data_IF_797662555432
#
_entry.id   IF_797662555432
#
_cell.length_a   1.000
_cell.length_b   1.000
_cell.length_c   1.000
_cell.angle_alpha   90.00
_cell.angle_beta   90.00
_cell.angle_gamma   90.00
#
_symmetry.space_group_name_H-M   'P 1'
#
loop_
_entity.id
_entity.type
_entity.pdbx_description
1 polymer ?
#
# COMPACT_ATOMS: atom_id res chain seq x y z
N UNK A 1 -3.09 19.68 3.73
CA UNK A 1 -2.03 18.69 4.19
C UNK A 1 -2.26 17.25 3.89
N UNK A 2 -1.64 16.69 3.86
CA UNK A 2 -1.46 15.30 3.01
C UNK A 2 -2.06 14.35 4.50
N UNK A 3 -1.21 14.27 5.14
CA UNK A 3 -1.35 13.54 6.77
C UNK A 3 -2.59 13.27 7.59
N UNK A 4 -3.09 12.74 7.75
CA UNK A 4 -4.26 12.22 8.80
C UNK A 4 -4.09 12.90 10.11
N UNK A 5 -4.75 13.62 10.68
CA UNK A 5 -5.17 13.95 12.48
C UNK A 5 -4.43 13.07 13.30
N UNK A 6 -5.04 11.86 13.21
CA UNK A 6 -5.43 10.48 13.94
C UNK A 6 -3.69 9.79 13.95
N UNK A 7 -3.44 9.39 14.83
CA UNK A 7 -2.27 8.51 14.95
C UNK A 7 -2.35 7.30 15.34
N UNK A 8 -1.97 6.27 14.52
CA UNK A 8 -1.78 4.88 15.21
C UNK A 8 -0.81 4.68 16.59
N UNK A 9 -1.47 4.18 17.51
CA UNK A 9 -0.53 4.23 19.40
C UNK A 9 0.27 2.88 18.83
N UNK A 10 -0.30 1.67 18.23
CA UNK A 10 0.14 0.26 18.09
C UNK A 10 0.43 0.01 16.63
N UNK A 11 1.05 -1.33 15.88
CA UNK A 11 0.81 -1.99 15.07
C UNK A 11 0.86 -3.57 15.47
N UNK A 12 0.10 -4.37 14.41
CA UNK A 12 0.53 -6.19 14.25
C UNK A 12 1.47 -6.61 13.44
N UNK A 13 2.16 -7.26 14.32
CA UNK A 13 2.53 -8.48 12.81
C UNK A 13 1.88 -9.25 12.66
N UNK A 14 1.37 -9.04 11.48
CA UNK A 14 0.34 -10.39 10.06
C UNK A 14 1.70 -11.10 10.25
N UNK A 15 2.65 -11.04 9.99
CA UNK A 15 3.89 -12.23 10.11
C UNK A 15 4.71 -11.27 10.59
N UNK A 16 6.00 -12.03 11.68
CA UNK A 16 7.29 -11.86 11.88
C UNK A 16 7.79 -10.73 11.16
N UNK A 17 8.58 -10.72 9.25
CA UNK A 17 8.89 -9.60 8.42
C UNK A 17 7.82 -8.97 7.77
N UNK A 18 6.24 -9.03 8.82
CA UNK A 18 4.81 -7.87 8.21
C UNK A 18 4.18 -7.45 8.97
N UNK A 19 5.07 -5.54 9.28
CA UNK A 19 3.93 -5.17 10.29
C UNK A 19 2.74 -4.58 9.68
N UNK A 20 2.08 -4.11 10.46
CA UNK A 20 0.41 -3.32 9.72
C UNK A 20 0.18 -2.34 10.92
N UNK A 21 -0.30 -1.34 10.38
CA UNK A 21 -1.32 -0.15 11.66
C UNK A 21 -2.36 0.33 10.39
N UNK A 22 -2.90 0.88 11.21
CA UNK A 22 -4.19 1.74 10.40
C UNK A 22 -4.78 2.74 11.44
N UNK A 23 -5.38 4.06 11.01
CA UNK A 23 -5.96 4.74 11.53
C UNK A 23 -7.60 4.74 10.92
N UNK A 24 -8.27 5.85 11.56
CA UNK A 24 -9.33 6.29 10.82
C UNK A 24 -9.34 7.95 10.36
N UNK A 25 -8.95 8.03 8.64
CA UNK A 25 -8.87 9.20 7.64
C UNK A 25 -9.44 9.97 7.82
N UNK A 26 -9.14 11.29 8.70
CA UNK A 26 -10.30 12.09 8.70
C UNK A 26 -10.17 13.03 7.15
N UNK A 27 -9.67 12.93 6.71
CA UNK A 27 -9.67 13.62 5.15
C UNK A 27 -10.35 13.03 4.48
N UNK A 28 -10.36 11.41 4.18
CA UNK A 28 -11.37 10.67 3.35
C UNK A 28 -12.50 9.92 3.79
N UNK A 29 -12.65 10.16 5.55
CA UNK A 29 -13.74 9.42 6.15
C UNK A 29 -13.41 7.96 6.13
N UNK A 30 -12.84 7.35 6.11
CA UNK A 30 -12.73 6.29 5.86
C UNK A 30 -11.26 5.56 6.64
N UNK A 31 -11.10 3.95 6.87
CA UNK A 31 -9.58 3.51 7.34
C UNK A 31 -9.01 3.99 6.23
N UNK A 32 -7.67 4.07 6.53
CA UNK A 32 -6.59 3.98 5.97
C UNK A 32 -5.42 2.90 6.38
N UNK A 33 -4.69 2.44 5.89
CA UNK A 33 -3.95 1.22 6.59
C UNK A 33 -2.46 1.16 5.73
N UNK A 34 -1.09 0.82 6.62
CA UNK A 34 0.06 0.90 6.16
C UNK A 34 0.66 -0.27 6.54
N UNK A 35 2.10 -0.37 5.97
CA UNK A 35 2.70 -1.11 6.01
C UNK A 35 4.35 -0.97 6.19
N UNK A 36 5.25 -2.10 7.22
CA UNK A 36 6.30 -2.47 6.81
C UNK A 36 6.87 -3.82 6.80
N UNK A 37 8.08 -3.62 6.10
CA UNK A 37 8.72 -4.91 5.93
C UNK A 37 9.97 -5.03 6.66
N UNK A 38 10.06 -5.92 7.16
CA UNK A 38 11.46 -6.16 8.43
C UNK A 38 12.11 -7.12 7.84
N UNK A 39 13.61 -7.13 7.63
CA UNK A 39 14.32 -8.05 7.17
C UNK A 39 15.65 -7.54 7.49
N UNK A 40 16.75 -8.74 8.16
CA UNK A 40 17.75 -8.86 8.92
C UNK A 40 18.04 -6.99 9.55
N UNK A 41 17.47 -7.23 10.62
CA UNK A 41 17.35 -6.18 11.14
C UNK A 41 16.60 -4.41 10.71
N UNK A 42 16.15 -4.64 9.24
CA UNK A 42 16.31 -3.10 8.59
C UNK A 42 14.36 -3.44 8.55
N UNK A 43 13.69 -2.29 8.15
CA UNK A 43 12.73 -1.69 8.09
C UNK A 43 12.44 -0.97 6.75
N UNK A 44 11.47 -1.55 5.60
CA UNK A 44 10.95 -0.38 4.97
C UNK A 44 9.68 -0.21 5.09
N UNK A 45 9.27 0.85 5.67
CA UNK A 45 7.87 1.72 5.40
C UNK A 45 7.27 2.03 4.12
N UNK A 46 6.14 1.38 4.04
CA UNK A 46 5.04 1.44 2.89
C UNK A 46 3.86 2.41 2.72
N UNK A 47 4.19 3.72 2.40
CA UNK A 47 2.94 4.41 2.14
C UNK A 47 2.76 5.05 3.87
N UNK A 48 3.55 5.14 5.19
CA UNK A 48 3.10 5.08 6.26
C UNK A 48 2.32 6.32 6.99
N UNK A 49 1.32 5.98 7.71
CA UNK A 49 0.49 6.64 8.32
C UNK A 49 1.02 7.07 9.66
N UNK A 50 0.68 8.11 10.13
CA UNK A 50 1.16 8.98 11.51
C UNK A 50 1.13 7.73 12.68
N UNK A 51 2.54 7.24 13.47
CA UNK A 51 2.25 6.95 14.28
C UNK A 51 2.78 7.80 15.45
N UNK A 52 2.30 7.36 16.81
CA UNK A 52 2.57 7.99 18.04
C UNK A 52 3.48 7.60 18.76
N UNK A 53 4.27 8.23 19.58
CA UNK A 53 5.70 7.96 19.68
C UNK A 53 6.03 6.89 20.54
N UNK A 54 5.02 6.08 21.72
CA UNK A 54 5.16 4.70 21.75
C UNK A 54 5.30 3.36 20.76
N UNK A 55 4.51 3.97 19.59
CA UNK A 55 4.08 2.94 18.23
C UNK A 55 5.44 3.36 17.77
N UNK A 56 6.57 4.25 17.77
CA UNK A 56 7.35 4.59 16.62
C UNK A 56 8.73 3.90 17.91
N UNK A 57 8.49 3.92 18.95
CA UNK A 57 9.62 3.53 19.84
C UNK A 57 9.87 1.86 19.97
N UNK A 58 8.33 1.40 19.85
CA UNK A 58 8.16 -0.32 19.69
C UNK A 58 8.33 -0.75 17.87
N UNK A 59 8.56 0.27 16.87
CA UNK A 59 8.69 -0.15 15.69
C UNK A 59 10.92 -0.03 15.39
N UNK A 60 10.86 0.96 16.23
CA UNK A 60 12.59 0.90 16.36
C UNK A 60 13.33 -0.23 17.09
N UNK A 61 12.55 -0.94 17.89
CA UNK A 61 12.91 -1.94 18.84
C UNK A 61 12.62 -3.24 17.93
N UNK A 62 12.06 -3.26 16.71
CA UNK A 62 11.53 -4.28 15.73
C UNK A 62 13.01 -4.53 14.68
N UNK A 63 14.05 -3.38 14.33
CA UNK A 63 14.71 -2.71 13.56
C UNK A 63 14.60 -1.63 13.29
N UNK A 64 15.96 -1.52 12.46
CA UNK A 64 16.13 0.02 11.85
C UNK A 64 15.57 0.52 11.02
N UNK A 65 14.83 1.28 10.86
CA UNK A 65 13.75 2.05 9.82
C UNK A 65 15.26 2.75 8.59
N UNK A 66 14.81 1.96 7.69
CA UNK A 66 15.84 2.27 6.35
C UNK A 66 15.10 3.29 5.13
N UNK A 67 14.13 3.01 4.79
CA UNK A 67 13.67 3.64 3.72
C UNK A 67 12.17 3.88 3.89
N UNK A 68 11.40 4.39 3.12
CA UNK A 68 10.25 4.61 2.80
C UNK A 68 9.95 5.12 1.21
N UNK A 69 8.92 3.71 0.69
CA UNK A 69 8.29 3.64 -0.22
C UNK A 69 6.98 3.82 -0.66
N UNK A 70 6.48 4.86 -1.21
CA UNK A 70 5.35 5.13 -1.59
C UNK A 70 4.87 4.56 -3.14
N UNK A 71 3.30 4.39 -3.26
CA UNK A 71 2.87 3.35 -4.31
C UNK A 71 2.30 4.78 -5.24
N UNK A 72 2.30 5.56 -4.42
CA UNK A 72 1.55 6.86 -5.03
C UNK A 72 1.48 8.07 -4.50
N UNK A 73 1.06 9.32 -5.53
CA UNK A 73 1.49 10.67 -4.23
C UNK A 73 0.35 10.69 -3.32
N UNK A 74 -0.98 10.15 -3.59
CA UNK A 74 -2.23 10.36 -2.52
C UNK A 74 -1.80 9.71 -1.10
N UNK A 75 -0.16 8.73 -1.84
CA UNK A 75 0.25 7.90 -0.19
C UNK A 75 1.02 8.27 0.62
N UNK A 76 1.67 9.93 0.12
CA UNK A 76 2.63 10.12 0.78
C UNK A 76 2.02 10.53 2.27
N UNK A 77 1.72 11.11 3.13
CA UNK A 77 0.72 10.55 4.19
C UNK A 77 1.93 11.08 5.46
N UNK A 78 2.16 10.41 6.46
CA UNK A 78 3.67 10.84 7.40
C UNK A 78 4.36 10.62 6.39
N UNK A 79 4.83 10.25 5.38
CA UNK A 79 6.69 10.09 4.89
C UNK A 79 7.57 11.27 5.24
N UNK A 80 6.95 12.49 4.95
CA UNK A 80 8.00 13.27 5.12
C UNK A 80 8.22 13.70 6.23
N UNK A 81 7.42 13.44 7.22
CA UNK A 81 7.74 13.58 8.95
C UNK A 81 8.38 12.54 9.41
N UNK A 82 8.27 11.38 8.38
CA UNK A 82 9.62 9.55 8.90
C UNK A 82 10.38 10.12 8.61
N UNK A 83 10.32 10.26 7.28
CA UNK A 83 12.43 10.83 6.89
C UNK A 83 13.03 11.68 7.72
N UNK A 84 11.71 12.38 8.22
CA UNK A 84 12.85 13.39 8.99
C UNK A 84 13.45 12.82 10.09
N UNK A 85 12.70 12.22 10.95
CA UNK A 85 12.54 11.86 12.12
C UNK A 85 13.62 10.75 12.01
N UNK A 86 14.07 9.83 11.02
CA UNK A 86 14.91 8.29 10.99
C UNK A 86 16.01 9.29 10.15
N UNK A 87 15.96 10.02 9.58
CA UNK A 87 17.00 10.15 8.54
C UNK A 87 17.81 9.28 7.37
N UNK A 88 15.92 8.79 6.89
CA UNK A 88 15.94 7.60 5.76
C UNK A 88 15.63 8.46 4.49
N UNK A 89 15.69 7.92 3.34
CA UNK A 89 15.42 8.10 2.14
C UNK A 89 14.00 7.91 1.79
N UNK A 90 12.98 8.56 0.94
CA UNK A 90 12.07 8.43 0.09
C UNK A 90 12.22 8.10 -1.12
N UNK A 91 11.68 6.88 -1.35
CA UNK A 91 11.20 6.05 -3.03
C UNK A 91 10.07 6.58 -3.67
N UNK A 92 9.51 6.99 -4.16
CA UNK A 92 8.23 7.36 -4.92
C UNK A 92 8.29 7.61 -6.71
N UNK A 93 6.93 7.12 -7.08
CA UNK A 93 7.13 6.68 -8.63
C UNK A 93 7.41 7.97 -9.30
N UNK A 94 8.46 7.51 -10.16
CA UNK A 94 8.56 8.26 -11.65
C UNK A 94 7.60 8.85 -12.50
N UNK A 95 7.76 10.53 -12.00
CA UNK A 95 6.55 11.42 -12.71
C UNK A 95 5.08 11.38 -11.38
N UNK A 96 5.05 10.89 -10.08
CA UNK A 96 4.58 11.26 -8.98
C UNK A 96 4.22 12.58 -9.07
N UNK A 97 2.99 13.54 -9.41
CA UNK A 97 2.40 15.09 -9.14
C UNK A 97 2.04 15.27 -7.67
N UNK A 98 1.86 16.16 -7.22
CA UNK A 98 1.28 16.71 -6.04
C UNK A 98 1.95 16.29 -4.66
N UNK A 99 3.35 15.96 -4.59
CA UNK A 99 4.09 15.73 -3.63
C UNK A 99 4.55 16.80 -2.81
N UNK A 100 4.19 16.92 -1.75
CA UNK A 100 4.55 18.27 -0.61
C UNK A 100 6.21 18.30 -0.79
N UNK A 101 6.86 17.17 -0.79
CA UNK A 101 8.75 17.14 -0.51
C UNK A 101 8.74 16.51 -1.97
N UNK A 102 10.37 16.92 -2.13
CA UNK A 102 10.99 16.19 -3.30
C UNK A 102 11.40 14.82 -2.79
N UNK A 103 11.17 13.75 -3.58
CA UNK A 103 11.39 12.65 -3.02
C UNK A 103 13.51 12.55 -3.09
N UNK A 104 13.75 11.86 -1.94
CA UNK A 104 14.81 11.26 -2.78
C UNK A 104 15.52 10.38 -3.68
N UNK A 105 14.70 9.22 -3.82
CA UNK A 105 15.16 8.44 -5.35
C UNK A 105 13.59 8.67 -6.04
N UNK A 106 13.33 8.35 -7.53
CA UNK A 106 13.03 8.14 -8.28
C UNK A 106 12.75 6.66 -8.94
N UNK A 107 11.40 5.94 -8.94
CA UNK A 107 11.40 4.53 -9.20
C UNK A 107 10.50 4.10 -10.42
N UNK A 108 10.61 3.51 -11.58
CA UNK A 108 10.32 2.90 -12.01
C UNK A 108 9.35 1.25 -12.07
N UNK A 109 8.86 0.62 -12.92
CA UNK A 109 8.50 -0.79 -12.81
C UNK A 109 10.08 -1.65 -13.38
N UNK A 110 9.57 -2.70 -12.18
CA UNK A 110 10.89 -3.60 -11.95
C UNK A 110 12.21 -2.86 -11.70
N UNK A 111 11.94 -2.28 -11.44
CA UNK A 111 13.46 -1.64 -10.60
C UNK A 111 13.88 -1.99 -8.98
N UNK A 112 14.63 -2.81 -8.58
CA UNK A 112 15.02 -3.08 -7.12
C UNK A 112 14.94 -2.46 -6.47
N UNK A 113 13.78 -2.04 -5.13
CA UNK A 113 13.66 -1.33 -4.38
C UNK A 113 14.30 -1.63 -3.04
N UNK A 114 14.52 -0.81 -1.62
CA UNK A 114 14.87 -1.51 -0.33
C UNK A 114 13.70 -2.82 0.18
N UNK A 115 14.77 -3.28 0.53
CA UNK A 115 13.74 -4.44 1.32
C UNK A 115 13.18 -5.87 0.73
N UNK A 116 13.83 -5.71 -0.73
CA UNK A 116 14.23 -6.37 -1.92
C UNK A 116 12.36 -6.40 -2.67
N UNK A 117 12.05 -4.80 -2.44
CA UNK A 117 10.57 -4.42 -2.96
C UNK A 117 10.27 -4.22 -4.22
N UNK A 118 9.81 -4.51 -5.20
CA UNK A 118 9.65 -4.43 -6.70
C UNK A 118 8.44 -4.11 -7.48
N UNK A 119 8.24 -2.76 -8.35
CA UNK A 119 7.53 -2.11 -8.03
C UNK A 119 7.01 -2.43 -9.14
N UNK A 120 5.60 -2.81 -9.29
CA UNK A 120 4.57 -3.15 -11.21
C UNK A 120 3.36 -1.94 -10.50
N UNK A 121 3.37 -1.54 -12.48
CA UNK A 121 2.64 -0.09 -12.13
C UNK A 121 1.17 -0.88 -12.86
N UNK A 122 0.66 -0.47 -11.67
CA UNK A 122 -0.86 -0.44 -11.86
C UNK A 122 -1.81 0.68 -11.90
N UNK A 123 -1.68 1.23 -12.71
CA UNK A 123 -3.00 1.65 -13.29
C UNK A 123 -4.22 2.04 -12.91
N UNK A 124 -4.81 3.02 -13.24
CA UNK A 124 -5.95 2.96 -12.90
C UNK A 124 -6.70 3.92 -11.80
N UNK A 125 -6.73 3.66 -10.05
CA UNK A 125 -6.68 4.14 -9.80
C UNK A 125 -6.18 5.82 -9.54
N UNK A 126 -4.63 6.05 -9.93
CA UNK A 126 -4.44 6.69 -10.65
C UNK A 126 -3.29 6.76 -12.30
N UNK A 127 -3.26 7.73 -12.53
CA UNK A 127 -2.12 7.10 -13.75
C UNK A 127 -0.58 6.48 -13.05
N UNK A 128 -0.21 7.34 -12.46
CA UNK A 128 0.80 7.00 -11.57
C UNK A 128 0.68 6.25 -10.10
N UNK A 129 0.31 5.09 -10.60
CA UNK A 129 -0.31 4.35 -9.47
C UNK A 129 0.43 3.01 -9.41
N UNK A 130 1.50 2.34 -8.17
CA UNK A 130 2.35 1.30 -8.26
C UNK A 130 1.57 -0.04 -7.59
N UNK A 131 1.78 -0.82 -7.39
CA UNK A 131 1.73 -1.89 -6.54
C UNK A 131 3.29 -2.21 -6.18
N UNK A 132 3.70 -2.68 -4.55
CA UNK A 132 4.89 -3.61 -4.59
C UNK A 132 4.58 -4.70 -4.51
N UNK A 133 5.85 -5.33 -4.80
CA UNK A 133 6.05 -7.26 -4.60
C UNK A 133 6.84 -7.34 -4.08
N UNK A 134 7.15 -8.27 -3.09
CA UNK A 134 7.69 -9.08 -2.37
C UNK A 134 7.60 -10.23 -2.65
N UNK A 135 8.95 -11.36 -3.73
CA UNK A 135 9.14 -12.08 -4.02
C UNK A 135 10.05 -12.89 -3.19
N UNK A 136 9.49 -12.88 -1.39
CA UNK A 136 10.28 -14.06 -0.47
C UNK A 136 9.11 -14.70 0.19
N UNK A 137 9.42 -15.91 0.72
CA UNK A 137 8.58 -16.94 0.96
C UNK A 137 7.93 -17.31 0.29
N UNK A 138 6.88 -17.21 1.00
CA UNK A 138 5.20 -17.15 -0.03
C UNK A 138 5.11 -15.92 -0.89
N UNK A 139 5.40 -14.71 -0.78
CA UNK A 139 5.44 -13.55 -1.33
C UNK A 139 4.68 -12.38 -0.64
N UNK A 140 4.26 -11.34 -0.38
CA UNK A 140 3.69 -10.51 -0.34
C UNK A 140 3.13 -9.39 -1.47
N UNK A 141 2.10 -8.54 -1.93
CA UNK A 141 1.65 -8.07 -2.69
C UNK A 141 1.00 -6.86 -1.79
N UNK A 142 1.71 -5.38 -2.02
CA UNK A 142 1.16 -4.27 -1.85
C UNK A 142 0.09 -3.59 -2.79
N UNK A 143 -0.84 -3.65 -3.04
CA UNK A 143 -1.63 -3.32 -3.90
C UNK A 143 -2.11 -1.91 -3.83
N UNK A 144 -1.86 -1.12 -2.80
CA UNK A 144 -2.43 0.05 -2.35
C UNK A 144 -4.15 0.06 -2.85
N UNK A 145 -4.53 1.06 -4.11
CA UNK A 145 -5.83 1.40 -4.22
C UNK A 145 -6.49 0.23 -5.03
N UNK A 146 -5.68 -0.65 -5.64
CA UNK A 146 -6.37 -1.04 -6.90
C UNK A 146 -6.96 -2.09 -6.63
N UNK A 147 -7.42 -2.67 -4.86
CA UNK A 147 -8.08 -3.44 -3.83
C UNK A 147 -8.06 -3.20 -2.95
N UNK A 148 -9.04 -2.64 -2.51
CA UNK A 148 -9.51 -2.23 -1.04
C UNK A 148 -10.66 -3.54 -0.16
N UNK A 149 -11.16 -2.97 1.02
CA UNK A 149 -11.79 -4.29 1.65
C UNK A 149 -13.14 -3.54 1.58
N UNK A 150 -13.93 -4.14 1.03
CA UNK A 150 -15.28 -4.31 0.74
C UNK A 150 -16.35 -5.36 2.15
N UNK A 151 -17.24 -4.70 2.70
CA UNK A 151 -17.81 -5.57 3.63
C UNK A 151 -16.55 -6.77 4.29
N UNK A 152 -16.74 -7.83 4.12
CA UNK A 152 -16.20 -9.39 3.87
C UNK A 152 -15.15 -9.27 3.53
N UNK A 153 -15.02 -8.54 2.14
CA UNK A 153 -13.77 -8.94 0.48
C UNK A 153 -13.56 -8.22 0.48
N UNK A 154 -13.09 -8.33 -0.92
CA UNK A 154 -12.29 -7.42 -1.79
C UNK A 154 -13.03 -6.36 -2.35
N UNK A 155 -12.89 -5.63 -3.37
CA UNK A 155 -13.44 -4.75 -4.48
C UNK A 155 -12.77 -3.96 -4.70
N UNK A 156 -13.41 -2.65 -5.61
CA UNK A 156 -12.86 -1.58 -5.60
C UNK A 156 -13.29 -0.12 -5.38
N UNK A 157 -12.38 0.89 -5.04
CA UNK A 157 -12.93 2.01 -5.07
C UNK A 157 -14.10 2.41 -6.13
N UNK A 158 -14.86 3.33 -5.48
CA UNK A 158 -16.19 3.54 -6.72
C UNK A 158 -15.54 4.18 -7.75
N UNK A 159 -16.11 4.33 -9.01
CA UNK A 159 -15.84 4.91 -10.03
C UNK A 159 -15.37 5.85 -10.13
N UNK A 160 -16.21 6.85 -9.61
CA UNK A 160 -15.61 8.33 -9.82
C UNK A 160 -14.68 8.92 -8.67
N UNK A 161 -13.70 8.13 -8.17
CA UNK A 161 -12.55 8.23 -7.63
C UNK A 161 -11.54 7.68 -7.91
N UNK A 162 -11.67 7.14 -9.26
CA UNK A 162 -10.82 6.28 -10.09
C UNK A 162 -10.16 7.67 -10.81
N UNK A 163 -8.99 7.34 -11.69
CA UNK A 163 -9.01 7.97 -13.38
C UNK A 163 -9.26 6.94 -14.14
N UNK A 164 -9.52 6.07 -14.10
CA UNK A 164 -9.97 5.07 -14.94
C UNK A 164 -10.25 3.57 -14.31
N UNK A 165 -11.44 3.52 -14.27
CA UNK A 165 -12.10 1.86 -13.46
C UNK A 165 -11.37 0.77 -14.44
N UNK A 166 -11.47 0.86 -15.62
CA UNK A 166 -11.35 -0.56 -16.42
C UNK A 166 -9.81 -0.89 -16.60
N UNK A 167 -9.07 0.53 -16.39
CA UNK A 167 -7.31 -0.20 -16.04
C UNK A 167 -7.23 -0.59 -15.03
N UNK A 168 -7.94 -0.02 -13.70
CA UNK A 168 -7.75 -0.96 -12.40
C UNK A 168 -8.11 -2.02 -11.84
N UNK A 169 -9.27 -2.32 -12.58
CA UNK A 169 -9.20 -3.82 -13.10
C UNK A 169 -8.52 -4.83 -14.12
N UNK A 170 -7.85 -4.24 -14.98
CA UNK A 170 -7.04 -4.90 -15.56
C UNK A 170 -5.73 -4.84 -15.04
N UNK A 171 -4.81 -3.99 -13.93
CA UNK A 171 -4.00 -3.93 -12.92
C UNK A 171 -4.39 -5.26 -12.12
N UNK A 172 -5.68 -5.00 -11.60
CA UNK A 172 -6.25 -6.47 -10.82
C UNK A 172 -5.47 -7.55 -11.31
N UNK A 173 -6.07 -8.26 -12.67
CA UNK A 173 -5.67 -9.19 -13.28
C UNK A 173 -4.29 -9.37 -13.50
N UNK A 174 -3.83 -8.54 -13.79
CA UNK A 174 -2.03 -8.83 -13.92
C UNK A 174 -1.63 -9.23 -12.35
N UNK A 175 -2.40 -9.34 -11.36
CA UNK A 175 -1.62 -9.40 -10.10
C UNK A 175 -1.63 -11.09 -9.87
N UNK A 176 -2.44 -11.42 -10.36
CA UNK A 176 -2.65 -12.55 -10.56
C UNK A 176 -1.75 -13.73 -11.21
N UNK A 177 -0.79 -13.27 -12.14
CA UNK A 177 0.70 -13.64 -12.70
C UNK A 177 1.45 -13.60 -11.43
N UNK A 178 1.53 -12.60 -10.45
CA UNK A 178 2.17 -12.66 -9.47
C UNK A 178 2.20 -13.74 -8.26
N UNK A 179 3.27 -14.34 -8.07
CA UNK A 179 3.63 -15.45 -7.18
C UNK A 179 3.19 -14.46 -5.44
N UNK A 180 2.27 -14.96 -5.08
CA UNK A 180 1.88 -13.92 -3.52
C UNK A 180 0.96 -15.07 -2.64
N UNK A 181 1.24 -14.96 -1.59
CA UNK A 181 0.73 -15.99 -0.09
C UNK A 181 0.00 -14.68 0.25
N UNK A 182 0.33 -13.27 0.65
CA UNK A 182 -0.85 -12.59 1.43
C UNK A 182 -0.46 -11.00 0.40
N UNK A 183 -1.43 -10.39 0.59
CA UNK A 183 -2.53 -9.30 -0.04
C UNK A 183 -2.67 -8.28 0.97
N UNK A 184 -2.02 -7.01 0.54
CA UNK A 184 -1.80 -5.68 1.94
C UNK A 184 -2.89 -4.91 0.67
N UNK A 185 -3.78 -4.24 1.38
CA UNK A 185 -4.12 -3.15 0.43
C UNK A 185 -3.87 -1.58 1.38
N UNK A 186 -4.32 -0.19 1.02
CA UNK A 186 -4.36 0.73 1.50
C UNK A 186 -5.30 1.14 2.20
N UNK A 187 -6.96 0.06 2.23
CA UNK A 187 -7.59 0.16 2.89
C UNK A 187 -8.46 -0.74 3.43
N UNK A 188 -7.81 -1.38 4.21
CA UNK A 188 -8.09 -2.52 4.93
C UNK A 188 -7.25 -3.75 5.39
N UNK A 189 -7.35 -5.11 6.18
CA UNK A 189 -6.36 -5.44 6.69
C UNK A 189 -5.94 -6.65 5.58
N UNK A 190 -4.72 -7.13 5.92
CA UNK A 190 -3.94 -8.47 4.69
C UNK A 190 -4.83 -9.63 4.79
N UNK A 191 -5.32 -10.23 3.65
CA UNK A 191 -5.84 -11.29 2.79
C UNK A 191 -4.77 -12.49 2.96
N UNK A 192 -4.45 -13.05 4.11
CA UNK A 192 -3.72 -13.85 4.36
C UNK A 192 -3.91 -15.63 3.64
N UNK A 193 -5.45 -15.58 3.12
CA UNK A 193 -5.63 -17.04 2.86
C UNK A 193 -6.06 -16.78 1.31
N UNK A 194 -5.58 -17.51 0.74
CA UNK A 194 -6.26 -17.64 -0.39
C UNK A 194 -6.45 -16.44 -1.51
N UNK A 195 -5.58 -15.23 -1.70
CA UNK A 195 -5.80 -13.93 -1.63
C UNK A 195 -6.04 -13.96 -3.19
N UNK A 196 -5.35 -14.52 -4.27
CA UNK A 196 -5.89 -14.98 -5.45
C UNK A 196 -7.37 -15.04 -5.50
N UNK A 197 -7.83 -15.99 -5.13
CA UNK A 197 -9.49 -16.11 -5.12
C UNK A 197 -10.51 -15.35 -4.76
N UNK A 198 -9.54 -14.13 -3.88
CA UNK A 198 -10.58 -12.92 -3.26
C UNK A 198 -10.38 -11.56 -4.38
N UNK A 199 -8.91 -11.83 -5.06
CA UNK A 199 -8.90 -11.08 -6.70
C UNK A 199 -10.04 -11.32 -7.61
N UNK A 200 -10.05 -12.75 -7.65
CA UNK A 200 -11.19 -13.40 -8.64
C UNK A 200 -12.46 -13.36 -8.39
N UNK A 201 -12.75 -13.37 -7.21
CA UNK A 201 -14.15 -12.43 -6.41
C UNK A 201 -14.58 -11.33 -6.38
N UNK A 202 -13.49 -10.66 -6.68
CA UNK A 202 -13.79 -9.22 -6.67
C UNK A 202 -14.22 -8.57 -8.53
N UNK A 203 -12.93 -9.18 -8.88
CA UNK A 203 -13.27 -8.62 -10.31
C UNK A 203 -14.69 -9.48 -11.13
N UNK A 204 -15.43 -10.85 -10.54
CA UNK A 204 -16.45 -11.42 -11.21
C UNK A 204 -17.82 -11.12 -10.34
N UNK A 205 -17.59 -9.99 -9.06
CA UNK A 205 -18.72 -9.24 -8.57
C UNK A 205 -19.25 -7.90 -9.57
N UNK A 206 -18.05 -7.13 -9.78
CA UNK A 206 -18.03 -5.82 -10.98
C UNK A 206 -18.29 -6.41 -12.06
N UNK A 207 -17.99 -7.33 -12.33
CA UNK A 207 -18.80 -7.82 -13.98
C UNK A 207 -20.02 -8.27 -14.13
N UNK A 208 -20.91 -8.32 -12.65
CA UNK A 208 -22.50 -8.73 -12.80
C UNK A 208 -23.14 -7.44 -12.23
N UNK A 209 -22.39 -6.77 -11.67
CA UNK A 209 -22.95 -5.53 -11.43
C UNK A 209 -23.09 -4.56 -12.41
N UNK A 210 -22.04 -4.26 -13.12
CA UNK A 210 -22.16 -3.89 -14.55
C UNK A 210 -22.77 -3.82 -15.62
N UNK A 211 -23.70 -5.38 -15.55
CA UNK A 211 -24.99 -5.95 -16.50
C UNK A 211 -26.35 -5.97 -15.96
N UNK A 212 -26.20 -5.46 -14.49
CA UNK A 212 -27.73 -4.95 -14.12
C UNK A 212 -28.46 -4.11 -15.36
N UNK A 213 -29.52 -3.97 -15.70
CA UNK A 213 -29.79 -2.86 -16.81
C UNK A 213 -30.41 -1.60 -16.01
N UNK A 214 -29.95 -0.66 -16.46
CA UNK A 214 -30.76 0.95 -15.34
C UNK A 214 -31.99 0.78 -15.56
#
# INVERSE_FOLDING_TARGET
MTEPSSQATEFDAVRPDLLHWWVEDDRIHHRSDSWAVVHDGRIVLIDPLPLAEPAIEALEAQGQPVAICLTGSCHQRSAWRLRKRFGIKVYAPQNAEGLEETPDVDYAEGVALPGGLVPVHAPGPTEVHYALHLDRDEGTLFCADVLIQRGEGLGFVEGKHQDDPARTRESARRFLDLKFGVLCSAHGSAVTHRPKDAIRRALEHEAKEGRRPQ
#
